data_IF_440496636720
#
_entry.id   IF_440496636720
#
_cell.length_a   1.000
_cell.length_b   1.000
_cell.length_c   1.000
_cell.angle_alpha   90.00
_cell.angle_beta   90.00
_cell.angle_gamma   90.00
#
_symmetry.space_group_name_H-M   'P 1'
#
loop_
_entity.id
_entity.type
_entity.pdbx_description
1 polymer ?
#
# COMPACT_ATOMS: atom_id res chain seq x y z
N UNK A 1 9.64 -19.34 11.93
CA UNK A 1 10.92 -19.07 12.31
C UNK A 1 10.75 -18.49 13.72
N UNK A 2 11.50 -18.95 14.62
CA UNK A 2 11.43 -18.65 16.10
C UNK A 2 11.76 -16.83 16.69
N UNK A 3 10.74 -15.85 16.22
CA UNK A 3 10.87 -14.61 16.56
C UNK A 3 12.18 -14.10 17.57
N UNK A 4 12.37 -14.81 19.04
CA UNK A 4 13.97 -14.85 19.16
C UNK A 4 15.26 -14.71 18.13
N UNK A 5 15.33 -15.68 17.34
CA UNK A 5 16.32 -15.15 16.25
C UNK A 5 16.80 -14.04 15.39
N UNK A 6 15.28 -13.52 15.05
CA UNK A 6 15.35 -12.09 15.05
C UNK A 6 15.65 -11.00 16.05
N UNK A 7 15.17 -11.09 17.08
CA UNK A 7 15.60 -10.10 18.48
C UNK A 7 16.70 -10.34 18.59
N UNK A 8 17.48 -11.71 18.78
CA UNK A 8 18.99 -11.84 18.69
C UNK A 8 19.84 -10.99 17.58
N UNK A 9 19.31 -11.39 16.32
CA UNK A 9 20.35 -10.09 15.47
C UNK A 9 20.13 -8.89 15.43
N UNK A 10 18.71 -8.10 16.10
CA UNK A 10 19.05 -6.98 16.36
C UNK A 10 19.49 -6.76 17.58
N UNK A 11 19.66 -7.42 18.41
CA UNK A 11 20.31 -7.50 19.78
C UNK A 11 22.07 -7.32 19.60
N UNK A 12 23.17 -7.83 18.13
CA UNK A 12 23.95 -7.97 18.42
C UNK A 12 24.78 -6.82 17.97
N UNK A 13 24.20 -5.92 17.46
CA UNK A 13 25.15 -4.90 17.35
C UNK A 13 24.53 -3.49 18.10
N UNK A 14 25.76 -3.29 19.31
CA UNK A 14 25.22 -2.27 20.46
C UNK A 14 24.40 -1.93 20.95
N UNK A 15 24.42 -2.00 22.17
CA UNK A 15 23.65 -1.06 23.30
C UNK A 15 21.97 -1.18 23.37
N UNK A 16 21.54 -1.72 22.54
CA UNK A 16 19.72 -2.35 22.40
C UNK A 16 19.13 -2.38 23.45
N UNK A 17 19.77 -1.85 24.62
CA UNK A 17 19.14 -3.34 25.60
C UNK A 17 17.68 -3.25 26.11
N UNK A 18 17.49 -1.50 26.35
CA UNK A 18 16.43 -1.10 27.15
C UNK A 18 15.34 -0.87 26.54
N UNK A 19 14.80 -0.70 25.36
CA UNK A 19 14.16 0.02 24.31
C UNK A 19 13.48 -0.73 24.56
N UNK A 20 14.38 -2.25 23.48
CA UNK A 20 13.78 -3.19 22.54
C UNK A 20 13.57 -4.55 23.67
N UNK A 21 14.26 -3.94 24.85
CA UNK A 21 13.08 -4.97 26.34
C UNK A 21 12.50 -4.59 26.30
N UNK A 22 11.73 -3.34 26.21
CA UNK A 22 10.39 -2.61 26.89
C UNK A 22 9.71 -2.83 25.47
N UNK A 23 9.87 -2.84 24.16
CA UNK A 23 8.56 -3.45 23.04
C UNK A 23 8.63 -5.24 23.06
N UNK A 24 9.94 -5.59 23.42
CA UNK A 24 9.53 -6.91 23.12
C UNK A 24 8.72 -7.40 24.47
N UNK A 25 8.19 -6.91 25.70
CA UNK A 25 7.85 -7.07 26.63
C UNK A 25 6.58 -6.64 26.23
N UNK A 26 6.16 -5.46 26.19
CA UNK A 26 4.35 -4.87 25.79
C UNK A 26 4.27 -5.82 24.14
N UNK A 27 4.89 -6.40 23.19
CA UNK A 27 4.35 -7.33 22.36
C UNK A 27 4.53 -8.58 22.37
N UNK A 28 4.92 -9.81 23.57
CA UNK A 28 5.55 -11.23 24.20
C UNK A 28 5.13 -11.09 25.34
N UNK A 29 4.95 -10.12 26.31
CA UNK A 29 4.68 -10.62 27.49
C UNK A 29 5.84 -11.07 28.69
N UNK A 30 5.72 -11.26 29.73
CA UNK A 30 6.97 -11.55 30.93
C UNK A 30 7.56 -13.27 30.32
N UNK A 31 7.12 -13.16 29.06
CA UNK A 31 7.28 -14.69 28.70
C UNK A 31 8.35 -14.59 27.43
N UNK A 32 9.54 -14.27 27.80
CA UNK A 32 10.74 -14.49 26.60
C UNK A 32 11.39 -15.74 26.65
N UNK A 33 11.35 -15.92 25.42
CA UNK A 33 12.29 -16.67 24.26
C UNK A 33 12.82 -17.95 25.29
N UNK A 34 12.16 -18.85 24.59
CA UNK A 34 12.85 -20.10 24.78
C UNK A 34 12.49 -21.09 23.86
N UNK A 35 13.41 -22.72 23.90
CA UNK A 35 12.80 -23.43 22.82
C UNK A 35 11.54 -23.87 22.21
N UNK A 36 10.40 -23.44 23.23
CA UNK A 36 9.31 -23.44 23.33
C UNK A 36 8.45 -23.02 21.54
N UNK A 37 7.05 -23.28 21.92
CA UNK A 37 6.53 -22.80 21.13
C UNK A 37 5.69 -21.58 21.57
N UNK A 38 5.12 -20.80 20.09
CA UNK A 38 4.69 -19.51 20.33
C UNK A 38 3.40 -19.32 21.26
N UNK A 39 3.40 -18.49 22.01
CA UNK A 39 1.89 -18.08 23.02
C UNK A 39 0.86 -18.01 21.73
N UNK A 40 -0.21 -17.81 22.73
CA UNK A 40 -1.34 -17.77 21.94
C UNK A 40 -1.52 -16.01 21.57
N UNK A 41 -0.85 -15.03 22.09
CA UNK A 41 -0.44 -13.77 21.53
C UNK A 41 0.42 -13.72 20.53
N UNK A 42 1.57 -13.75 20.62
CA UNK A 42 2.88 -14.11 19.62
C UNK A 42 2.31 -15.15 18.52
N UNK A 43 1.11 -15.89 18.66
CA UNK A 43 0.24 -16.56 16.82
C UNK A 43 -0.68 -15.35 16.51
N UNK A 44 -0.74 -14.26 17.45
CA UNK A 44 -2.29 -13.28 17.27
C UNK A 44 -1.42 -12.20 16.13
N UNK A 45 -0.13 -12.08 17.00
CA UNK A 45 0.58 -10.85 16.00
C UNK A 45 1.45 -11.45 15.19
N UNK A 46 1.80 -12.45 14.80
CA UNK A 46 2.37 -13.11 13.38
C UNK A 46 0.95 -13.45 12.61
N UNK A 47 -0.39 -13.50 12.87
CA UNK A 47 -1.37 -13.42 12.15
C UNK A 47 -1.37 -11.85 11.95
N UNK A 48 -1.35 -10.58 12.98
CA UNK A 48 -1.84 -9.82 12.16
C UNK A 48 -0.86 -8.94 11.50
N UNK A 49 0.65 -9.22 11.46
CA UNK A 49 1.87 -9.09 10.72
C UNK A 49 1.28 -9.83 9.46
N UNK A 50 0.63 -11.15 9.28
CA UNK A 50 0.66 -11.92 8.00
C UNK A 50 -0.51 -11.14 7.70
N UNK A 51 -1.40 -10.76 8.26
CA UNK A 51 -3.05 -9.93 7.52
C UNK A 51 -2.71 -8.60 7.01
N UNK A 52 -1.41 -8.11 7.15
CA UNK A 52 -0.42 -6.81 6.51
C UNK A 52 -0.21 -7.26 5.49
N UNK A 53 0.65 -7.99 5.58
CA UNK A 53 1.77 -8.67 4.29
C UNK A 53 0.89 -9.34 2.93
N UNK A 54 -0.49 -9.99 3.05
CA UNK A 54 -0.86 -10.58 2.33
C UNK A 54 -2.23 -9.73 1.84
N UNK A 55 -3.39 -10.60 1.39
CA UNK A 55 -4.25 -9.61 0.18
C UNK A 55 -5.55 -9.03 1.21
N UNK A 56 -5.18 -9.02 3.08
CA UNK A 56 -6.02 -8.09 3.68
C UNK A 56 -5.76 -7.09 4.07
N UNK A 57 -4.70 -6.67 3.67
CA UNK A 57 -4.25 -5.06 4.00
C UNK A 57 -4.66 -4.70 5.16
N UNK A 58 -4.23 -5.34 6.36
CA UNK A 58 -4.64 -5.10 7.98
C UNK A 58 -6.59 -4.57 8.41
N UNK A 59 -6.92 -5.20 7.50
CA UNK A 59 -9.00 -5.35 7.77
C UNK A 59 -9.41 -5.70 9.34
N UNK A 60 -8.32 -6.63 10.02
CA UNK A 60 -8.59 -7.54 11.25
C UNK A 60 -7.49 -7.26 12.38
N UNK A 61 -6.73 -6.14 11.90
CA UNK A 61 -5.65 -5.78 13.50
C UNK A 61 -6.48 -5.10 14.13
N UNK A 62 -5.72 -5.67 15.44
CA UNK A 62 -5.90 -5.63 17.17
C UNK A 62 -5.95 -4.03 18.03
N UNK A 63 -6.19 -3.25 18.46
CA UNK A 63 -5.56 -2.17 19.08
C UNK A 63 -4.72 -2.21 19.83
N UNK A 64 -4.23 -3.28 20.32
CA UNK A 64 -3.16 -3.95 21.47
C UNK A 64 -1.83 -3.74 19.98
N UNK A 65 -2.08 -4.35 19.18
CA UNK A 65 -1.14 -4.33 17.97
C UNK A 65 -0.67 -2.73 17.54
N UNK A 66 -1.82 -2.13 16.91
CA UNK A 66 -2.01 -0.51 16.40
C UNK A 66 -0.89 -0.26 18.05
N UNK A 67 -1.06 -0.39 19.48
CA UNK A 67 -0.59 0.30 20.57
C UNK A 67 1.00 0.41 20.42
N UNK A 68 1.29 -1.30 20.34
CA UNK A 68 2.70 -1.64 20.47
C UNK A 68 3.74 -1.00 19.26
N UNK A 69 3.17 -1.05 17.69
CA UNK A 69 3.84 -0.08 17.09
C UNK A 69 3.96 1.11 17.16
N UNK A 70 2.80 2.17 17.77
CA UNK A 70 2.85 3.45 18.42
C UNK A 70 3.92 3.51 19.13
N UNK A 71 3.91 2.84 20.48
CA UNK A 71 5.43 2.79 21.60
C UNK A 71 6.82 2.33 20.43
N UNK A 72 6.64 1.43 19.93
CA UNK A 72 8.38 1.37 18.99
C UNK A 72 8.42 2.65 18.18
N UNK A 73 6.82 3.32 17.80
CA UNK A 73 7.70 4.55 17.16
C UNK A 73 8.07 5.65 17.78
N UNK A 74 7.70 5.77 19.14
CA UNK A 74 8.22 6.78 20.10
C UNK A 74 9.74 6.37 20.81
N UNK A 75 10.31 4.91 20.58
CA UNK A 75 11.67 4.12 20.28
C UNK A 75 12.96 4.94 19.15
N UNK A 76 12.18 5.51 18.16
CA UNK A 76 12.71 5.77 17.32
C UNK A 76 13.69 6.93 17.43
N UNK A 77 13.50 7.50 18.44
CA UNK A 77 14.21 8.82 18.85
C UNK A 77 15.54 8.10 19.28
N UNK A 78 15.97 6.74 19.95
CA UNK A 78 17.48 6.43 20.08
C UNK A 78 17.85 5.70 19.16
N UNK A 79 17.23 5.19 17.87
CA UNK A 79 17.66 4.20 17.30
C UNK A 79 17.43 4.71 15.72
N UNK A 80 17.98 5.77 15.12
CA UNK A 80 17.45 6.58 14.09
C UNK A 80 17.93 5.45 12.68
N UNK A 81 19.51 5.18 12.94
CA UNK A 81 19.82 4.36 11.70
C UNK A 81 18.88 3.19 11.12
N UNK A 82 18.47 2.18 11.72
CA UNK A 82 17.33 0.88 12.16
C UNK A 82 16.65 1.75 11.83
N UNK A 83 15.49 2.51 12.36
CA UNK A 83 14.21 2.99 12.84
C UNK A 83 13.96 3.81 11.68
N UNK A 84 15.01 5.17 11.44
CA UNK A 84 13.99 5.84 10.44
C UNK A 84 14.33 5.55 9.13
N UNK A 85 13.63 5.26 8.06
CA UNK A 85 13.79 4.73 6.54
C UNK A 85 14.54 5.99 5.74
N UNK A 86 15.69 5.77 5.62
CA UNK A 86 16.15 6.99 4.58
C UNK A 86 15.07 7.70 3.93
N UNK A 87 15.10 8.66 3.26
CA UNK A 87 14.40 9.84 2.00
C UNK A 87 14.40 9.26 1.27
N UNK A 88 13.45 8.52 0.70
CA UNK A 88 13.11 7.58 -0.37
C UNK A 88 11.87 7.48 -1.14
N UNK A 89 11.64 7.07 -2.14
CA UNK A 89 10.65 7.40 -3.18
C UNK A 89 9.83 5.76 -2.68
N UNK A 90 8.55 5.76 -1.93
CA UNK A 90 8.09 4.39 -1.85
C UNK A 90 7.07 4.97 -2.66
N UNK A 91 6.43 3.19 -2.89
CA UNK A 91 5.36 2.51 -3.82
C UNK A 91 4.00 2.08 -3.11
N UNK A 92 2.76 1.82 -3.42
CA UNK A 92 1.53 1.40 -3.18
C UNK A 92 1.12 1.04 -4.62
N UNK A 93 0.72 0.19 -4.98
CA UNK A 93 -0.62 -0.31 -6.07
C UNK A 93 -2.02 -0.57 -4.58
N UNK A 94 -2.94 0.69 -5.82
CA UNK A 94 -3.96 0.67 -5.26
C UNK A 94 -4.91 0.59 -6.56
N UNK A 95 -6.53 0.81 -6.70
CA UNK A 95 -7.39 0.90 -7.34
C UNK A 95 -8.14 2.74 -6.96
N UNK A 96 -8.03 3.22 -8.30
CA UNK A 96 -8.60 4.91 -7.38
C UNK A 96 -10.33 4.35 -8.71
N UNK A 97 -11.42 4.84 -7.91
CA UNK A 97 -12.56 5.16 -8.90
C UNK A 97 -12.39 6.58 -9.99
N UNK A 98 -12.89 5.86 -10.83
CA UNK A 98 -13.14 6.85 -12.24
C UNK A 98 -13.81 7.99 -11.54
N UNK A 99 -14.90 8.44 -10.64
CA UNK A 99 -15.66 9.15 -10.06
C UNK A 99 -14.65 10.84 -9.27
N UNK A 100 -13.51 9.87 -8.78
CA UNK A 100 -12.02 10.70 -8.22
C UNK A 100 -11.92 12.04 -9.56
N UNK A 101 -11.49 11.62 -10.44
CA UNK A 101 -11.40 12.07 -11.81
C UNK A 101 -12.00 12.98 -12.65
N UNK A 102 -13.70 12.18 -12.72
CA UNK A 102 -14.87 13.29 -12.93
C UNK A 102 -15.03 14.41 -11.91
N UNK A 103 -15.20 14.25 -10.65
CA UNK A 103 -15.33 15.35 -9.99
C UNK A 103 -14.41 16.71 -9.89
N UNK A 104 -13.12 15.89 -10.80
CA UNK A 104 -12.27 16.83 -10.26
C UNK A 104 -11.82 17.38 -11.98
N UNK A 105 -12.83 16.93 -13.33
CA UNK A 105 -12.16 17.35 -14.49
C UNK A 105 -10.97 16.75 -15.05
N UNK A 106 -10.02 16.05 -14.34
CA UNK A 106 -9.23 15.84 -14.52
C UNK A 106 -8.66 14.40 -15.29
N UNK A 107 -8.52 14.63 -16.60
CA UNK A 107 -7.68 13.61 -17.64
C UNK A 107 -6.43 12.92 -16.59
N UNK A 108 -6.98 11.58 -16.89
CA UNK A 108 -5.46 10.28 -16.46
C UNK A 108 -4.84 10.49 -17.82
N UNK A 109 -3.53 10.96 -17.15
CA UNK A 109 -2.25 10.63 -17.91
C UNK A 109 -2.41 9.34 -18.09
N UNK A 110 -1.95 8.67 -19.24
CA UNK A 110 -1.46 6.83 -19.34
C UNK A 110 0.28 7.14 -19.18
N UNK A 111 1.44 8.05 -19.63
CA UNK A 111 2.35 8.17 -19.11
C UNK A 111 2.87 8.55 -18.51
N UNK A 112 2.39 9.51 -17.82
CA UNK A 112 3.14 10.32 -16.60
C UNK A 112 1.97 10.25 -15.24
N UNK A 113 3.05 10.23 -14.17
CA UNK A 113 1.93 10.43 -12.91
C UNK A 113 0.64 12.00 -13.16
N UNK A 114 0.09 11.59 -12.57
CA UNK A 114 -0.94 12.57 -12.14
C UNK A 114 -0.65 13.01 -10.60
N UNK A 115 -1.27 14.41 -10.30
CA UNK A 115 -1.60 14.67 -8.65
C UNK A 115 -2.40 14.04 -8.00
N UNK A 116 -2.61 13.51 -7.03
CA UNK A 116 -3.53 12.44 -6.58
C UNK A 116 -3.61 12.84 -4.53
N UNK A 117 -4.72 13.16 -4.00
CA UNK A 117 -4.69 13.08 -2.68
C UNK A 117 -5.29 12.10 -2.01
N UNK A 118 -4.07 11.11 -1.71
CA UNK A 118 -4.60 10.12 -0.89
C UNK A 118 -5.26 9.60 0.10
N UNK A 119 -6.28 9.16 0.47
CA UNK A 119 -6.75 8.63 1.78
C UNK A 119 -6.92 7.53 2.30
N UNK A 120 -5.93 6.74 2.79
CA UNK A 120 -5.89 5.81 3.65
C UNK A 120 -7.43 5.31 4.13
N UNK A 121 -7.90 4.21 4.44
CA UNK A 121 -9.06 3.45 5.27
C UNK A 121 -8.46 3.20 6.59
N UNK A 122 -7.12 2.53 6.47
CA UNK A 122 -6.53 2.20 7.75
C UNK A 122 -5.13 3.30 8.26
N UNK A 123 -4.94 3.24 9.65
CA UNK A 123 -3.87 4.38 9.78
C UNK A 123 -2.54 3.43 9.76
N UNK A 124 -2.30 2.34 9.50
CA UNK A 124 -1.00 1.17 9.02
C UNK A 124 -1.08 0.83 7.76
N UNK A 125 0.01 1.21 6.70
CA UNK A 125 -0.25 0.85 5.36
C UNK A 125 1.11 0.38 5.00
N UNK A 126 1.07 -0.71 4.05
CA UNK A 126 2.58 -1.19 3.70
C UNK A 126 2.43 -0.94 1.84
N UNK A 127 3.96 0.15 2.48
CA UNK A 127 4.39 0.08 1.35
C UNK A 127 5.85 -0.29 0.76
N UNK A 128 6.06 -0.30 -0.54
CA UNK A 128 7.57 -0.78 -1.02
C UNK A 128 8.05 0.37 -1.17
N UNK A 129 9.46 -0.18 -1.33
CA UNK A 129 10.45 1.24 -1.96
C UNK A 129 11.08 0.58 -3.37
N UNK A 130 10.06 -1.13 -4.02
CA UNK A 130 10.41 -1.10 -5.49
C UNK A 130 8.59 -0.97 -6.00
N UNK A 131 9.15 -0.34 -6.88
CA UNK A 131 7.79 -0.07 -8.16
C UNK A 131 7.28 -1.85 -8.83
N UNK A 132 8.15 -2.25 -9.26
CA UNK A 132 7.75 -3.62 -10.02
C UNK A 132 6.95 -4.14 -8.58
N UNK A 133 7.47 -4.42 -7.85
CA UNK A 133 6.43 -5.46 -6.64
C UNK A 133 5.05 -4.63 -5.91
N UNK A 134 5.01 -2.61 -6.15
CA UNK A 134 3.97 -2.08 -6.08
C UNK A 134 3.10 -2.42 -6.95
N UNK A 135 2.94 -2.54 -8.43
CA UNK A 135 2.37 -2.10 -9.53
C UNK A 135 2.10 -3.73 -9.58
N UNK A 136 2.22 -4.95 -8.87
CA UNK A 136 1.48 -6.18 -8.90
C UNK A 136 0.47 -6.35 -7.81
N UNK A 137 0.10 -5.34 -6.86
CA UNK A 137 -0.96 -4.88 -6.18
C UNK A 137 -2.12 -4.01 -6.77
N UNK A 138 -2.41 -4.13 -7.95
CA UNK A 138 -3.58 -3.60 -8.96
C UNK A 138 -3.95 -4.06 -10.31
N UNK A 139 -4.91 -4.58 -10.01
CA UNK A 139 -5.15 -5.03 -11.89
C UNK A 139 -6.19 -4.24 -12.43
N UNK A 140 -6.44 -4.51 -14.37
CA UNK A 140 -7.40 -4.02 -14.77
C UNK A 140 -8.34 -4.44 -15.53
N UNK A 141 -9.08 -5.53 -14.41
CA UNK A 141 -9.62 -6.96 -15.09
C UNK A 141 -10.84 -5.87 -14.94
N UNK A 142 -11.85 -5.79 -14.14
CA UNK A 142 -13.22 -4.40 -14.29
C UNK A 142 -12.94 -3.69 -15.63
N UNK A 143 -11.87 -3.34 -15.56
CA UNK A 143 -11.80 -2.31 -17.02
C UNK A 143 -11.95 -2.81 -18.60
N UNK A 144 -11.05 -3.83 -18.08
CA UNK A 144 -11.35 -4.70 -19.89
C UNK A 144 -12.16 -5.33 -19.62
N UNK A 145 -13.08 -5.96 -18.79
CA UNK A 145 -14.58 -6.67 -19.07
C UNK A 145 -15.33 -5.36 -19.55
N UNK A 146 -15.49 -4.53 -18.88
CA UNK A 146 -16.37 -3.11 -19.26
C UNK A 146 -16.13 -3.15 -20.55
N UNK A 147 -14.80 -2.80 -21.11
CA UNK A 147 -14.45 -2.20 -22.16
C UNK A 147 -14.69 -3.49 -23.73
N UNK A 148 -14.59 -4.78 -22.92
CA UNK A 148 -15.13 -5.87 -23.91
C UNK A 148 -16.27 -5.78 -24.38
N UNK A 149 -17.49 -5.20 -23.26
CA UNK A 149 -18.91 -5.09 -23.92
C UNK A 149 -19.35 -3.87 -24.28
N UNK A 150 -18.12 -2.90 -24.50
CA UNK A 150 -19.14 -1.84 -25.06
C UNK A 150 -18.38 -1.40 -26.84
N UNK A 151 -19.41 -0.91 -27.26
CA UNK A 151 -19.56 -0.74 -28.76
C UNK A 151 -19.11 0.95 -28.97
N UNK A 152 -17.56 1.30 -29.38
CA UNK A 152 -16.78 2.35 -29.34
C UNK A 152 -17.08 3.01 -30.81
N UNK A 153 -18.33 1.81 -31.75
CA UNK A 153 -18.86 2.61 -32.85
C UNK A 153 -20.20 3.67 -32.62
N UNK A 154 -20.49 3.69 -31.19
CA UNK A 154 -21.64 4.08 -30.86
C UNK A 154 -21.28 5.21 -29.75
N UNK A 155 -19.71 6.03 -29.67
CA UNK A 155 -18.69 6.54 -28.80
C UNK A 155 -18.73 8.14 -29.63
N UNK A 156 -19.56 8.59 -30.61
CA UNK A 156 -19.27 9.44 -31.45
C UNK A 156 -19.18 10.95 -31.23
N UNK A 157 -20.77 11.14 -30.54
CA UNK A 157 -20.71 12.40 -30.17
C UNK A 157 -20.44 12.52 -28.62
N UNK A 158 -20.24 14.11 -28.26
CA UNK A 158 -20.01 13.88 -26.90
C UNK A 158 -20.85 13.74 -26.16
N UNK A 159 -22.73 13.81 -26.24
CA UNK A 159 -23.09 13.52 -25.49
C UNK A 159 -23.46 11.70 -25.11
N UNK A 160 -22.96 10.93 -26.28
CA UNK A 160 -22.98 9.40 -25.75
C UNK A 160 -21.32 9.38 -24.97
N UNK A 161 -20.68 10.00 -25.19
CA UNK A 161 -19.27 9.83 -24.12
C UNK A 161 -19.23 10.08 -23.00
N UNK A 162 -20.56 11.16 -22.66
CA UNK A 162 -20.99 11.96 -21.51
C UNK A 162 -21.43 10.43 -20.48
N UNK A 163 -22.56 9.79 -21.29
CA UNK A 163 -23.94 8.45 -20.68
C UNK A 163 -23.05 7.54 -20.31
N UNK A 164 -22.21 7.10 -21.64
CA UNK A 164 -21.14 6.12 -21.15
C UNK A 164 -19.83 6.25 -19.59
N UNK A 165 -19.47 7.40 -19.83
CA UNK A 165 -18.39 7.85 -18.53
C UNK A 165 -19.72 8.18 -17.04
N UNK A 166 -20.91 8.48 -17.20
CA UNK A 166 -21.99 8.39 -16.17
C UNK A 166 -22.15 7.29 -15.77
N UNK A 167 -22.64 6.07 -16.56
CA UNK A 167 -22.85 4.41 -16.62
C UNK A 167 -21.40 4.26 -15.31
N UNK A 168 -20.48 3.98 -15.91
CA UNK A 168 -18.87 3.89 -15.15
C UNK A 168 -18.93 4.14 -13.81
N UNK A 169 -18.89 5.74 -13.92
CA UNK A 169 -19.30 6.38 -12.79
C UNK A 169 -20.28 5.64 -11.39
N UNK A 170 -21.42 5.57 -12.02
CA UNK A 170 -22.81 4.66 -11.27
C UNK A 170 -22.13 3.45 -10.79
N UNK A 171 -21.36 2.29 -11.36
CA UNK A 171 -21.33 1.18 -11.72
C UNK A 171 -19.71 1.36 -10.51
N UNK A 172 -19.27 2.10 -9.83
CA UNK A 172 -18.20 2.41 -9.40
C UNK A 172 -16.72 1.58 -10.36
N UNK A 173 -16.62 2.33 -11.61
CA UNK A 173 -15.24 1.47 -12.17
C UNK A 173 -14.37 1.99 -11.34
N UNK A 174 -13.06 1.21 -11.06
CA UNK A 174 -11.96 1.73 -10.64
C UNK A 174 -10.74 1.35 -11.44
N UNK A 175 -9.90 2.07 -11.32
CA UNK A 175 -8.28 2.09 -12.64
C UNK A 175 -7.44 1.45 -11.62
N UNK A 176 -6.65 0.74 -12.14
CA UNK A 176 -5.31 0.76 -11.32
C UNK A 176 -4.28 1.84 -11.71
N UNK A 177 -3.77 2.19 -10.65
CA UNK A 177 -2.50 2.88 -10.32
C UNK A 177 -1.84 2.57 -9.23
N UNK A 178 0.09 2.83 -9.58
CA UNK A 178 1.00 2.80 -8.61
C UNK A 178 0.97 4.40 -7.77
N UNK A 179 0.91 4.60 -7.07
CA UNK A 179 1.01 5.75 -5.76
C UNK A 179 3.01 6.12 -5.42
N UNK A 180 3.17 7.13 -5.75
CA UNK A 180 4.51 7.47 -5.73
C UNK A 180 4.75 8.65 -3.76
N UNK A 181 5.49 8.59 -3.43
CA UNK A 181 5.30 9.19 -1.92
C UNK A 181 6.55 9.24 -1.87
N UNK A 182 7.18 10.03 -0.89
CA UNK A 182 8.56 10.02 0.28
C UNK A 182 8.57 9.67 1.05
N UNK A 183 9.35 8.93 1.88
CA UNK A 183 9.69 8.82 3.33
C UNK A 183 9.59 9.88 3.77
N UNK A 184 9.11 10.01 5.37
CA UNK A 184 9.50 10.20 5.91
C UNK A 184 9.54 10.53 7.90
N UNK A 185 10.06 10.19 8.71
CA UNK A 185 10.13 9.91 9.84
C UNK A 185 9.33 10.08 10.76
N UNK A 186 8.24 10.72 10.31
CA UNK A 186 7.13 11.08 10.99
C UNK A 186 6.11 10.29 10.95
N UNK A 187 6.04 9.46 9.27
CA UNK A 187 5.18 8.54 9.11
C UNK A 187 5.36 7.19 9.01
N UNK A 188 6.46 7.23 8.41
CA UNK A 188 7.37 5.84 8.02
C UNK A 188 8.25 5.51 9.18
N UNK A 189 7.71 4.11 9.26
CA UNK A 189 8.67 3.23 10.13
C UNK A 189 9.46 2.24 9.80
N UNK A 190 10.99 1.78 9.88
CA UNK A 190 11.38 0.50 9.59
C UNK A 190 11.99 0.47 8.61
N UNK A 191 13.32 0.15 7.79
CA UNK A 191 13.95 0.06 6.81
C UNK A 191 13.40 -1.86 6.18
N UNK A 192 12.74 -1.69 5.17
CA UNK A 192 12.14 -2.47 4.34
C UNK A 192 12.84 -3.66 4.51
N UNK A 193 14.60 -3.94 4.34
CA UNK A 193 15.30 -5.05 5.10
C UNK A 193 14.94 -5.44 6.05
N UNK A 194 15.09 -4.79 7.60
CA UNK A 194 14.64 -5.53 8.72
C UNK A 194 13.22 -5.92 8.57
N UNK A 195 12.30 -5.56 7.72
CA UNK A 195 11.14 -5.89 7.83
C UNK A 195 11.05 -7.35 6.93
N UNK A 196 11.73 -7.25 6.15
CA UNK A 196 11.92 -8.91 5.54
C UNK A 196 12.63 -9.76 5.98
N UNK A 197 13.43 -9.77 7.48
CA UNK A 197 14.10 -10.59 8.42
C UNK A 197 12.65 -11.37 9.51
N UNK A 198 11.86 -10.62 9.35
CA UNK A 198 10.56 -10.89 9.99
C UNK A 198 9.55 -11.59 9.68
N UNK A 199 9.17 -11.87 7.81
CA UNK A 199 8.63 -12.54 7.61
C UNK A 199 8.28 -13.35 6.65
N UNK A 200 9.58 -13.84 6.50
CA UNK A 200 10.08 -15.09 5.99
C UNK A 200 9.72 -15.22 4.36
N UNK A 201 8.92 -14.35 3.67
CA UNK A 201 8.36 -14.29 2.51
C UNK A 201 9.27 -13.61 1.53
N UNK A 202 9.69 -14.15 0.53
CA UNK A 202 10.57 -13.57 -0.38
C UNK A 202 10.27 -12.39 -0.94
N UNK A 203 9.38 -11.88 -1.26
CA UNK A 203 8.82 -10.97 -1.93
C UNK A 203 8.12 -8.89 -1.14
N UNK A 204 9.06 -9.41 0.76
CA UNK A 204 8.32 -8.09 1.03
C UNK A 204 9.40 -7.52 1.25
N UNK A 205 10.05 -6.47 0.37
CA UNK A 205 10.73 -5.45 1.09
C UNK A 205 9.95 -4.07 1.24
N UNK A 206 8.86 -4.42 2.06
CA UNK A 206 7.66 -3.45 3.10
C UNK A 206 8.20 -2.10 4.08
N UNK A 207 7.71 -1.08 3.53
CA UNK A 207 7.76 -0.44 4.57
C UNK A 207 6.02 0.14 5.43
N UNK A 208 6.41 0.26 6.96
CA UNK A 208 5.09 0.70 7.12
C UNK A 208 4.86 2.10 7.23
N UNK A 209 3.82 2.75 6.68
CA UNK A 209 3.33 3.45 7.03
C UNK A 209 2.36 3.58 8.38
N UNK A 210 2.62 4.87 9.25
CA UNK A 210 1.46 4.72 10.99
C UNK A 210 1.16 6.12 10.32
N UNK A 211 0.00 6.34 9.57
CA UNK A 211 -0.73 8.19 10.18
C UNK A 211 -1.40 7.19 8.61
N UNK A 212 -3.00 7.98 9.02
CA UNK A 212 -4.17 8.13 7.94
C UNK A 212 -4.73 9.45 7.44
N UNK A 213 -3.78 10.10 7.89
CA UNK A 213 -3.77 11.74 7.34
C UNK A 213 -3.95 11.57 5.44
N UNK A 214 -4.71 12.54 5.11
CA UNK A 214 -4.42 12.45 3.05
C UNK A 214 -3.44 13.20 3.48
N UNK A 215 -2.78 12.58 2.25
CA UNK A 215 -1.44 12.92 1.45
C UNK A 215 -1.48 13.52 -0.06
N UNK A 216 -0.89 14.06 -0.03
CA UNK A 216 -0.44 14.32 -1.74
C UNK A 216 0.43 13.39 -2.48
N UNK A 217 0.44 13.01 -2.97
CA UNK A 217 1.48 12.07 -3.71
C UNK A 217 1.25 12.13 -5.23
N UNK A 218 1.95 11.64 -6.29
CA UNK A 218 2.11 11.18 -7.54
C UNK A 218 1.29 10.10 -7.73
N UNK A 219 0.02 9.68 -8.75
CA UNK A 219 -0.33 8.24 -8.74
C UNK A 219 -0.38 8.40 -10.34
N UNK A 220 0.64 6.77 -10.79
CA UNK A 220 0.91 6.42 -12.04
C UNK A 220 0.03 5.51 -12.93
N UNK A 221 -0.25 5.69 -13.89
CA UNK A 221 -1.21 4.83 -14.41
C UNK A 221 -0.75 3.31 -14.34
N UNK A 222 -1.32 2.05 -13.86
CA UNK A 222 -0.74 0.77 -14.04
C UNK A 222 -0.34 0.51 -15.21
N UNK A 223 0.82 0.43 -16.01
CA UNK A 223 1.51 -0.06 -17.31
C UNK A 223 1.90 -1.29 -17.24
N UNK A 224 2.44 -1.90 -15.83
CA UNK A 224 3.87 -2.79 -15.86
C UNK A 224 3.06 -3.69 -16.36
N UNK A 225 3.98 -4.44 -17.07
CA UNK A 225 4.00 -5.81 -17.94
C UNK A 225 3.46 -6.86 -17.41
N UNK A 226 3.69 -7.50 -16.33
CA UNK A 226 2.58 -8.01 -15.55
C UNK A 226 1.02 -7.70 -15.51
N UNK A 227 0.58 -6.34 -15.54
CA UNK A 227 -0.42 -6.06 -15.66
C UNK A 227 -1.40 -5.61 -16.46
N UNK A 228 -2.04 -7.57 -16.84
CA UNK A 228 -2.99 -7.12 -18.32
C UNK A 228 -3.66 -5.95 -18.49
N UNK A 229 -3.23 -5.63 -19.74
CA UNK A 229 -4.37 -4.24 -20.32
C UNK A 229 -4.47 -4.94 -21.78
N UNK A 230 -5.84 -4.90 -21.82
CA UNK A 230 -6.79 -5.49 -23.62
C UNK A 230 -6.33 -3.86 -24.26
N UNK A 231 -6.35 -4.03 -25.77
CA UNK A 231 -6.30 -3.46 -26.62
C UNK A 231 -7.39 -2.13 -26.94
N UNK A 232 -8.78 -3.31 -26.32
CA UNK A 232 -9.99 -2.64 -25.71
C UNK A 232 -10.03 -1.93 -24.88
N UNK A 233 -9.64 -1.99 -23.15
CA UNK A 233 -9.17 -1.19 -22.38
C UNK A 233 -8.44 -0.15 -22.48
N UNK A 234 -7.68 0.13 -23.34
CA UNK A 234 -6.98 1.14 -23.67
C UNK A 234 -7.65 1.88 -24.48
N UNK A 235 -8.59 1.33 -25.33
CA UNK A 235 -9.15 2.39 -26.10
C UNK A 235 -10.24 3.21 -25.26
N UNK A 236 -10.24 2.27 -24.46
CA UNK A 236 -11.62 2.82 -23.42
C UNK A 236 -10.91 3.77 -22.66
N UNK A 237 -10.39 3.92 -21.99
CA UNK A 237 -9.39 4.77 -21.64
C UNK A 237 -9.51 6.22 -22.36
N UNK A 238 -8.86 5.82 -23.91
CA UNK A 238 -9.32 7.54 -24.35
C UNK A 238 -10.81 8.00 -24.77
N UNK A 239 -11.10 7.08 -24.58
CA UNK A 239 -12.87 7.62 -24.36
C UNK A 239 -12.80 8.36 -23.41
N UNK A 240 -12.64 7.39 -22.40
CA UNK A 240 -13.46 8.47 -20.74
C UNK A 240 -12.33 8.97 -20.84
N UNK A 241 -11.10 9.57 -21.20
CA UNK A 241 -10.54 10.83 -21.10
C UNK A 241 -10.96 12.00 -22.10
N UNK A 242 -11.26 11.41 -23.04
CA UNK A 242 -12.14 12.35 -24.28
C UNK A 242 -13.36 12.65 -23.47
N UNK A 243 -14.07 12.10 -22.92
CA UNK A 243 -15.15 12.41 -21.82
C UNK A 243 -15.02 13.52 -20.61
N UNK A 244 -13.90 13.09 -20.01
CA UNK A 244 -13.58 14.61 -18.91
C UNK A 244 -13.17 15.20 -19.53
N UNK A 245 -12.91 15.53 -20.18
CA UNK A 245 -12.09 17.07 -21.34
C UNK A 245 -13.47 17.42 -22.03
N UNK A 246 -14.06 16.90 -21.74
CA UNK A 246 -15.53 17.72 -22.54
C UNK A 246 -16.57 17.65 -21.60
N UNK A 247 -16.27 17.92 -20.32
CA UNK A 247 -17.23 18.54 -19.09
C UNK A 247 -17.21 19.50 -18.23
#
# INVERSE_FOLDING_TARGET
MKIYKLYESVLTEAEITSCVKKFGHELFGDQFGGSEANTGLENQYVRDIADFTDNMYGEEVTPEFVSAMKNLKACMKQYPEVLIPESSKVYRGITIPLKYFVDRKQVINLTAPNPYVYKASSKIQSWTNEYDIAATFGNHDTLNELAANVDFKELNTPEERRDMLQDMVDDDLRIAFVLEYMTNPNEFIFKSKYFRMLSMAHHEDELIRIDNNPINVLAKFNDHEDVFMSLKGLTLMKYINKAISEL
#
